data_IF_838484736041
#
_entry.id   IF_838484736041
#
_cell.length_a   1.000
_cell.length_b   1.000
_cell.length_c   1.000
_cell.angle_alpha   90.00
_cell.angle_beta   90.00
_cell.angle_gamma   90.00
#
_symmetry.space_group_name_H-M   'P 1'
#
loop_
_entity.id
_entity.type
_entity.pdbx_description
1 polymer ?
#
# COMPACT_ATOMS: atom_id res chain seq x y z
N UNK A 1 -36.43 19.51 -21.23
CA UNK A 1 -35.93 18.04 -20.86
C UNK A 1 -35.91 18.11 -22.86
N UNK A 2 -34.37 17.86 -23.20
CA UNK A 2 -33.97 17.56 -24.84
C UNK A 2 -33.78 16.17 -24.83
N UNK A 3 -35.24 15.74 -26.06
CA UNK A 3 -35.15 14.07 -26.38
C UNK A 3 -34.10 14.05 -27.20
N UNK A 4 -33.30 13.30 -26.99
CA UNK A 4 -31.91 13.35 -28.12
C UNK A 4 -32.57 11.73 -28.55
N UNK A 5 -32.90 11.75 -30.09
CA UNK A 5 -33.09 10.61 -30.80
C UNK A 5 -31.95 9.77 -30.32
N UNK A 6 -32.48 8.70 -30.43
CA UNK A 6 -31.76 7.35 -30.13
C UNK A 6 -30.00 6.97 -31.07
N UNK A 7 -30.39 7.71 -32.24
CA UNK A 7 -29.12 7.52 -33.25
C UNK A 7 -28.38 8.70 -32.94
N UNK A 8 -28.77 9.84 -32.46
CA UNK A 8 -27.34 10.96 -32.17
C UNK A 8 -27.28 10.63 -30.93
N UNK A 9 -27.59 10.11 -29.69
CA UNK A 9 -27.00 9.65 -28.54
C UNK A 9 -25.60 8.41 -28.93
N UNK A 10 -25.93 7.01 -29.86
CA UNK A 10 -25.73 6.07 -30.39
C UNK A 10 -24.51 6.76 -31.33
N UNK A 11 -24.52 7.49 -32.22
CA UNK A 11 -23.66 8.29 -32.79
C UNK A 11 -22.36 9.10 -31.92
N UNK A 12 -22.77 9.67 -31.51
CA UNK A 12 -22.38 10.85 -30.14
C UNK A 12 -21.28 9.71 -28.67
N UNK A 13 -21.67 8.88 -28.62
CA UNK A 13 -20.98 7.67 -27.64
C UNK A 13 -19.77 6.84 -28.68
N UNK A 14 -20.18 6.30 -29.69
CA UNK A 14 -19.17 5.81 -30.80
C UNK A 14 -17.87 6.92 -31.11
N UNK A 15 -18.62 8.46 -31.35
CA UNK A 15 -17.17 9.53 -31.12
C UNK A 15 -16.46 9.44 -29.78
N UNK A 16 -17.05 9.53 -29.34
CA UNK A 16 -16.75 9.92 -27.58
C UNK A 16 -15.90 8.86 -27.37
N UNK A 17 -16.01 7.16 -27.48
CA UNK A 17 -14.96 6.03 -27.22
C UNK A 17 -13.99 6.34 -28.17
N UNK A 18 -13.90 6.41 -29.86
CA UNK A 18 -12.83 6.30 -30.41
C UNK A 18 -11.72 7.29 -29.84
N UNK A 19 -12.27 8.51 -29.62
CA UNK A 19 -11.72 9.57 -28.85
C UNK A 19 -10.82 9.74 -27.74
N UNK A 20 -11.91 8.70 -26.52
CA UNK A 20 -11.42 8.01 -25.69
C UNK A 20 -9.95 7.78 -25.92
N UNK A 21 -10.17 6.35 -27.02
CA UNK A 21 -9.17 5.06 -26.82
C UNK A 21 -7.58 5.62 -27.59
N UNK A 22 -8.38 6.62 -28.91
CA UNK A 22 -6.99 7.60 -29.37
C UNK A 22 -6.12 8.91 -28.41
N UNK A 23 -6.97 9.25 -27.88
CA UNK A 23 -5.88 9.83 -26.57
C UNK A 23 -5.45 9.21 -25.56
N UNK A 24 -5.92 8.01 -24.92
CA UNK A 24 -4.93 6.57 -24.27
C UNK A 24 -4.28 6.04 -24.86
N UNK A 25 -4.04 6.07 -25.99
CA UNK A 25 -2.68 5.41 -26.73
C UNK A 25 -1.58 6.84 -26.85
N UNK A 26 -2.15 8.11 -26.52
CA UNK A 26 -0.90 8.78 -27.27
C UNK A 26 -0.75 9.76 -26.04
N UNK A 27 -1.04 9.48 -24.93
CA UNK A 27 -1.23 10.61 -23.26
C UNK A 27 -0.45 9.12 -22.04
N UNK A 28 -0.27 7.57 -22.80
CA UNK A 28 0.41 6.79 -21.55
C UNK A 28 1.60 7.15 -22.34
N UNK A 29 2.47 7.40 -21.46
CA UNK A 29 4.13 7.72 -21.46
C UNK A 29 4.79 6.55 -21.55
N UNK A 30 5.40 6.22 -22.54
CA UNK A 30 6.20 4.97 -22.89
C UNK A 30 7.12 4.69 -22.24
N UNK A 31 7.33 5.25 -20.82
CA UNK A 31 8.87 5.51 -19.95
C UNK A 31 9.25 4.22 -19.69
N UNK A 32 7.86 3.10 -19.04
CA UNK A 32 8.11 1.51 -18.95
C UNK A 32 9.00 0.65 -19.77
N UNK A 33 8.99 0.89 -20.84
CA UNK A 33 9.44 -0.23 -21.87
C UNK A 33 10.66 0.18 -22.28
N UNK A 34 11.40 0.66 -21.90
CA UNK A 34 13.17 1.30 -22.16
C UNK A 34 13.60 1.56 -20.44
N UNK A 35 13.54 1.15 -19.42
CA UNK A 35 14.24 1.67 -18.85
C UNK A 35 15.63 0.23 -18.36
N UNK A 36 17.09 0.96 -18.95
CA UNK A 36 17.90 0.23 -18.78
C UNK A 36 18.08 0.02 -17.04
N UNK A 37 18.39 -1.70 -17.29
CA UNK A 37 18.79 -2.32 -15.58
C UNK A 37 19.72 -2.06 -15.16
N UNK A 38 19.62 -0.47 -14.81
CA UNK A 38 21.41 0.02 -14.19
C UNK A 38 21.88 -1.20 -12.95
N UNK A 39 23.05 -1.61 -13.63
CA UNK A 39 23.11 -2.51 -12.64
C UNK A 39 23.34 -1.77 -10.86
N UNK A 40 22.86 -2.70 -10.41
CA UNK A 40 22.43 -2.31 -8.86
C UNK A 40 23.73 -2.22 -8.37
N UNK A 41 24.39 -0.98 -7.75
CA UNK A 41 25.51 -0.76 -7.39
C UNK A 41 25.13 -1.62 -5.53
N UNK A 42 25.81 -2.63 -5.61
CA UNK A 42 26.12 -3.45 -4.28
C UNK A 42 26.72 -2.62 -3.54
N UNK A 43 25.21 -1.80 -2.38
CA UNK A 43 25.54 -1.05 -1.64
C UNK A 43 26.56 -1.74 -0.36
N UNK A 44 27.61 -1.89 -0.80
CA UNK A 44 28.79 -2.43 0.32
C UNK A 44 28.72 -2.04 1.90
N UNK A 45 27.68 -2.72 2.41
CA UNK A 45 26.76 -2.55 3.95
C UNK A 45 28.25 -2.36 4.68
N UNK A 46 28.69 -1.46 5.41
CA UNK A 46 29.18 -1.42 6.65
C UNK A 46 30.15 -2.93 7.20
N UNK A 47 30.80 -3.20 6.76
CA UNK A 47 31.18 -4.41 7.56
C UNK A 47 31.47 -4.55 8.86
N UNK A 48 30.25 -4.63 9.95
CA UNK A 48 30.75 -4.49 10.85
C UNK A 48 31.40 -5.97 11.54
N UNK A 49 32.64 -5.72 12.74
CA UNK A 49 33.16 -6.18 12.58
C UNK A 49 32.37 -7.66 13.65
N UNK A 50 32.12 -9.02 13.20
CA UNK A 50 31.55 -9.57 14.26
C UNK A 50 31.86 -9.59 15.65
N UNK A 51 33.25 -9.55 15.71
CA UNK A 51 33.72 -9.09 17.10
C UNK A 51 34.37 -7.78 17.20
N UNK A 52 33.12 -6.86 17.16
CA UNK A 52 33.80 -5.64 17.92
C UNK A 52 34.20 -6.37 19.86
N UNK A 53 35.37 -6.62 20.04
CA UNK A 53 35.77 -6.34 21.08
C UNK A 53 34.93 -5.72 22.16
N UNK A 54 34.29 -6.42 23.29
CA UNK A 54 33.73 -5.80 24.30
C UNK A 54 34.01 -5.13 25.16
N UNK A 55 34.62 -4.03 24.57
CA UNK A 55 35.53 -3.21 25.40
C UNK A 55 34.18 -2.51 26.48
N UNK A 56 33.83 -2.90 27.31
CA UNK A 56 32.82 -3.11 28.40
C UNK A 56 31.61 -1.56 28.21
N UNK A 57 30.67 -1.45 27.16
CA UNK A 57 30.45 -0.88 26.33
C UNK A 57 29.41 -0.28 25.24
N UNK A 58 27.99 -0.83 26.20
CA UNK A 58 26.61 -1.15 25.56
C UNK A 58 26.53 -0.96 24.28
N UNK A 59 25.13 -2.38 24.04
CA UNK A 59 24.51 -2.03 22.59
C UNK A 59 24.19 -0.97 21.97
N UNK A 60 24.56 0.27 22.36
CA UNK A 60 24.38 1.34 22.07
C UNK A 60 24.78 1.54 20.96
N UNK A 61 25.70 1.58 20.28
CA UNK A 61 26.86 1.66 18.92
C UNK A 61 25.78 0.25 17.78
N UNK A 62 25.60 -0.46 18.58
CA UNK A 62 25.26 -1.28 17.27
C UNK A 62 23.86 -0.57 17.08
N UNK A 63 23.16 -1.01 17.80
CA UNK A 63 21.57 0.69 17.96
C UNK A 63 21.87 1.34 16.82
N UNK A 64 22.49 2.30 17.25
CA UNK A 64 22.59 3.89 16.49
C UNK A 64 22.96 3.63 15.11
N UNK A 65 24.01 2.36 14.63
CA UNK A 65 24.34 2.10 13.49
C UNK A 65 22.95 1.17 12.63
N UNK A 66 22.27 0.40 13.17
CA UNK A 66 21.48 -0.69 12.65
C UNK A 66 19.47 0.25 12.85
N UNK A 67 19.75 1.13 13.49
CA UNK A 67 18.21 2.23 13.96
C UNK A 67 17.64 2.88 12.22
N UNK A 68 18.75 3.48 11.03
CA UNK A 68 17.86 3.70 10.21
C UNK A 68 17.19 2.63 9.52
N UNK A 69 17.74 1.46 9.46
CA UNK A 69 16.56 0.44 9.15
C UNK A 69 15.40 0.00 9.48
N UNK A 70 15.40 0.27 10.55
CA UNK A 70 14.09 -0.17 11.09
C UNK A 70 13.16 0.88 11.48
N UNK A 71 11.89 0.38 10.60
CA UNK A 71 10.82 1.14 10.43
C UNK A 71 9.19 0.92 11.39
N UNK A 72 8.28 1.64 11.65
CA UNK A 72 7.06 1.46 12.01
C UNK A 72 6.00 1.29 11.01
N UNK A 73 5.80 -0.24 10.61
CA UNK A 73 4.73 -0.37 9.58
C UNK A 73 3.10 0.05 9.97
N UNK A 74 2.64 1.29 9.71
CA UNK A 74 1.38 1.86 9.84
C UNK A 74 0.48 1.48 8.40
N UNK A 75 -0.50 0.76 8.72
CA UNK A 75 -1.85 0.55 7.60
C UNK A 75 -2.98 1.30 7.75
N UNK A 76 -3.54 2.08 6.64
CA UNK A 76 -4.62 2.13 7.15
C UNK A 76 -5.81 1.19 6.44
N UNK A 77 -6.28 0.68 6.77
CA UNK A 77 -7.32 -0.32 5.99
C UNK A 77 -8.77 0.40 5.60
N UNK A 78 -8.88 0.81 4.62
CA UNK A 78 -10.08 1.41 4.01
C UNK A 78 -10.73 0.49 3.58
N UNK A 79 -11.87 -0.22 4.71
CA UNK A 79 -12.50 -1.26 4.79
C UNK A 79 -11.80 -2.16 5.36
N UNK A 80 -11.84 -2.60 6.51
CA UNK A 80 -11.93 -3.84 6.83
C UNK A 80 -13.36 -4.15 6.15
N UNK A 81 -13.15 -5.21 5.43
CA UNK A 81 -14.43 -5.94 4.48
C UNK A 81 -15.36 -5.44 5.03
N UNK A 82 -16.52 -5.08 3.69
CA UNK A 82 -17.56 -4.67 4.00
C UNK A 82 -18.55 -5.97 3.69
N UNK A 83 -17.76 -7.22 3.96
CA UNK A 83 -18.75 -8.24 4.96
C UNK A 83 -18.66 -8.49 6.37
N UNK A 84 -19.42 -8.95 7.35
CA UNK A 84 -20.13 -9.35 8.23
C UNK A 84 -18.29 -9.76 8.85
N UNK A 85 -18.36 -8.99 10.54
CA UNK A 85 -17.17 -9.61 11.28
C UNK A 85 -17.52 -11.74 11.77
N UNK A 86 -16.42 -12.52 11.31
CA UNK A 86 -16.69 -13.89 11.49
C UNK A 86 -17.99 -13.88 13.25
N UNK A 87 -17.82 -13.01 13.47
CA UNK A 87 -18.65 -13.03 15.15
C UNK A 87 -20.23 -12.52 14.32
N UNK A 88 -19.91 -11.70 13.71
CA UNK A 88 -21.38 -11.07 13.17
C UNK A 88 -22.10 -11.93 12.39
N UNK A 89 -21.67 -13.21 11.35
CA UNK A 89 -22.02 -14.40 10.71
C UNK A 89 -22.25 -15.61 11.47
N UNK A 90 -21.84 -15.62 12.75
CA UNK A 90 -22.14 -16.80 13.47
C UNK A 90 -23.03 -16.40 14.79
N UNK A 91 -23.59 -14.78 15.25
CA UNK A 91 -24.09 -14.46 16.09
C UNK A 91 -25.41 -13.78 15.97
N UNK A 92 -24.95 -12.99 14.29
CA UNK A 92 -26.10 -12.76 13.67
C UNK A 92 -26.12 -10.74 14.41
N UNK A 93 -26.24 -10.34 13.38
CA UNK A 93 -25.79 -8.12 13.15
C UNK A 93 -26.81 -7.89 15.01
N UNK A 94 -28.24 -8.93 14.91
CA UNK A 94 -28.88 -8.29 15.55
C UNK A 94 -28.74 -8.49 17.30
N UNK A 95 -27.95 -9.92 17.70
CA UNK A 95 -27.18 -10.21 19.01
C UNK A 95 -25.89 -8.63 19.11
N UNK A 96 -25.41 -8.53 18.00
CA UNK A 96 -24.36 -7.38 18.55
C UNK A 96 -24.92 -6.16 18.46
N UNK A 97 -26.17 -5.59 17.81
CA UNK A 97 -26.80 -4.78 17.86
C UNK A 97 -27.03 -4.46 19.03
N UNK A 98 -27.50 -4.85 19.81
CA UNK A 98 -28.43 -5.52 21.31
C UNK A 98 -27.15 -5.39 22.53
N UNK A 99 -26.37 -6.08 22.14
CA UNK A 99 -25.29 -6.05 23.41
C UNK A 99 -24.50 -4.63 23.32
N UNK A 100 -23.86 -4.44 21.87
CA UNK A 100 -22.85 -2.97 21.79
C UNK A 100 -23.19 -2.15 21.38
N UNK A 101 -24.60 -2.11 20.58
CA UNK A 101 -25.10 -1.03 20.35
C UNK A 101 -24.65 -0.61 18.85
N UNK A 102 -24.67 0.73 18.07
CA UNK A 102 -24.15 1.25 16.67
C UNK A 102 -22.81 0.77 16.91
N UNK A 103 -21.89 0.02 16.59
CA UNK A 103 -20.22 0.17 16.56
C UNK A 103 -19.65 1.02 15.79
N UNK A 104 -18.89 2.61 16.23
CA UNK A 104 -18.31 3.12 15.63
C UNK A 104 -17.41 2.54 14.44
N UNK A 105 -17.77 3.05 13.16
CA UNK A 105 -16.80 2.70 11.89
C UNK A 105 -15.63 2.35 12.21
N UNK A 106 -15.57 1.05 11.85
CA UNK A 106 -14.14 0.38 12.43
C UNK A 106 -13.25 0.76 12.23
N UNK A 107 -12.48 0.92 13.50
CA UNK A 107 -11.40 1.57 14.01
C UNK A 107 -10.27 0.85 13.13
N UNK A 108 -9.92 1.95 12.36
CA UNK A 108 -8.87 2.23 11.25
C UNK A 108 -7.06 1.02 12.42
N UNK A 109 -7.43 -0.02 11.89
CA UNK A 109 -5.77 -0.93 12.36
C UNK A 109 -4.29 -0.19 12.10
N UNK A 110 -4.38 1.15 13.19
CA UNK A 110 -2.85 2.00 12.84
C UNK A 110 -1.55 1.50 13.20
N UNK A 111 -1.17 0.31 13.49
CA UNK A 111 -0.28 -0.15 13.56
C UNK A 111 0.01 -1.44 13.13
N UNK A 112 0.75 -2.13 12.63
CA UNK A 112 1.19 -3.86 12.53
C UNK A 112 2.26 -4.28 12.78
N UNK A 113 3.21 -2.99 13.39
CA UNK A 113 4.66 -3.75 14.39
C UNK A 113 5.41 -2.79 13.67
N UNK A 114 6.32 -3.36 14.01
CA UNK A 114 7.62 -2.72 13.49
C UNK A 114 8.42 -4.19 12.10
N UNK A 115 9.33 -3.15 11.19
CA UNK A 115 10.44 -4.17 9.84
C UNK A 115 11.59 -3.80 9.91
N UNK A 116 12.20 -4.26 9.27
CA UNK A 116 13.23 -4.04 8.78
C UNK A 116 13.69 -3.84 7.16
N UNK A 117 14.42 -2.89 6.81
CA UNK A 117 14.95 -2.88 5.29
C UNK A 117 15.93 -3.73 5.36
N UNK A 118 15.48 -4.54 4.06
CA UNK A 118 16.88 -5.60 4.07
C UNK A 118 17.50 -5.43 2.61
N UNK A 119 17.42 -4.54 2.13
CA UNK A 119 17.60 -4.10 0.70
C UNK A 119 17.77 -2.73 0.38
N UNK A 120 18.68 -1.76 -0.54
CA UNK A 120 18.58 -0.59 -0.13
C UNK A 120 17.84 -0.40 -1.12
N UNK A 121 17.04 -0.92 -2.11
CA UNK A 121 15.67 -0.26 -2.92
C UNK A 121 14.69 0.11 -2.21
N UNK A 122 14.46 -0.50 -0.83
CA UNK A 122 13.08 -0.50 0.37
C UNK A 122 12.46 -1.24 0.41
N UNK A 123 12.83 -3.08 0.39
CA UNK A 123 12.53 -4.01 0.53
C UNK A 123 12.84 -4.17 2.40
N UNK A 124 11.80 -4.76 2.85
CA UNK A 124 11.48 -4.66 4.34
C UNK A 124 10.52 -6.19 4.33
#
# INVERSE_FOLDING_TARGET
MMQLKRKTFVAALGLALVGGVALGVVAVPRAEIGRPVTPRAVVEAPILPVQMPLQTGTFAKVAEAIKPAVINITTVSRGGLQGRTPFEEFFGEEFFRRFFGDVPERIPQRSLGSGVIVDPSGIA
#
